data_IF_829426069952
#
_entry.id   IF_829426069952
#
_cell.length_a   1.000
_cell.length_b   1.000
_cell.length_c   1.000
_cell.angle_alpha   90.00
_cell.angle_beta   90.00
_cell.angle_gamma   90.00
#
_symmetry.space_group_name_H-M   'P 1'
#
loop_
_entity.id
_entity.type
_entity.pdbx_description
1 polymer ?
#
# COMPACT_ATOMS: atom_id res chain seq x y z
N UNK A 1 13.88 4.35 37.81
CA UNK A 1 14.66 5.29 38.84
C UNK A 1 16.14 6.07 38.49
N UNK A 2 16.25 6.86 38.14
CA UNK A 2 17.10 7.51 37.48
C UNK A 2 18.50 7.49 38.46
N UNK A 3 19.92 7.36 37.47
CA UNK A 3 21.17 7.47 38.38
C UNK A 3 21.45 8.74 38.96
N UNK A 4 20.62 10.24 38.33
CA UNK A 4 20.76 11.16 39.54
C UNK A 4 20.28 10.78 41.38
N UNK A 5 19.09 10.07 40.82
CA UNK A 5 18.29 9.98 42.27
C UNK A 5 19.54 8.87 43.39
N UNK A 6 20.12 8.16 42.54
CA UNK A 6 20.42 6.75 42.99
C UNK A 6 21.90 7.05 43.72
N UNK A 7 22.45 8.09 42.62
CA UNK A 7 24.00 8.74 43.34
C UNK A 7 24.12 9.69 44.23
N UNK A 8 22.97 9.97 44.61
CA UNK A 8 22.47 11.20 45.16
C UNK A 8 22.60 10.34 46.62
N UNK A 9 22.14 9.19 46.77
CA UNK A 9 21.55 8.21 47.83
C UNK A 9 23.16 7.35 48.40
N UNK A 10 23.82 6.64 47.40
CA UNK A 10 24.88 6.27 47.33
C UNK A 10 26.24 6.20 47.00
N UNK A 11 25.84 7.74 46.47
CA UNK A 11 27.33 8.24 46.07
C UNK A 11 28.89 8.65 47.25
N UNK A 12 29.80 8.65 46.37
CA UNK A 12 30.77 9.14 47.86
C UNK A 12 30.58 10.60 47.79
N UNK A 13 30.53 10.82 48.93
CA UNK A 13 30.52 12.03 49.87
C UNK A 13 30.91 13.07 49.56
N UNK A 14 32.46 13.27 48.81
CA UNK A 14 32.82 14.22 48.33
C UNK A 14 32.30 14.39 47.27
N UNK A 15 31.68 13.95 46.59
CA UNK A 15 30.76 13.95 44.93
C UNK A 15 29.70 14.20 45.12
N UNK A 16 28.72 14.58 46.18
CA UNK A 16 27.40 14.45 46.65
C UNK A 16 27.22 15.67 47.59
N UNK A 17 28.01 16.11 48.36
CA UNK A 17 27.90 16.93 49.15
C UNK A 17 29.02 17.65 49.26
N UNK A 18 30.74 17.90 48.83
CA UNK A 18 31.56 18.70 48.48
C UNK A 18 31.20 20.11 47.67
N UNK A 19 31.06 20.71 48.13
CA UNK A 19 30.76 21.89 47.19
C UNK A 19 30.08 21.96 45.34
N UNK A 20 29.85 23.59 45.04
CA UNK A 20 29.09 23.12 44.20
C UNK A 20 29.64 23.18 42.69
N UNK A 21 31.00 22.68 42.70
CA UNK A 21 31.43 22.54 41.24
C UNK A 21 31.61 21.13 41.12
N UNK A 22 31.12 20.07 42.11
CA UNK A 22 32.03 18.93 42.43
C UNK A 22 29.90 18.00 42.29
N UNK A 23 28.92 19.22 42.48
CA UNK A 23 28.06 18.34 42.50
C UNK A 23 27.39 18.51 41.01
N UNK A 24 28.15 19.59 40.21
CA UNK A 24 27.62 20.08 38.94
C UNK A 24 28.24 18.61 37.85
N UNK A 25 29.68 18.52 38.59
CA UNK A 25 30.49 17.68 37.22
C UNK A 25 29.64 16.05 37.80
N UNK A 26 28.83 15.64 38.81
CA UNK A 26 28.18 14.54 39.01
C UNK A 26 26.78 14.59 38.53
N UNK A 27 25.92 15.76 38.53
CA UNK A 27 24.82 16.24 37.35
C UNK A 27 24.78 15.85 36.49
N UNK A 28 25.93 16.26 35.65
CA UNK A 28 26.44 16.38 34.13
C UNK A 28 26.79 14.84 33.74
N UNK A 29 27.11 14.46 34.54
CA UNK A 29 27.63 12.69 34.06
C UNK A 29 26.74 11.86 34.21
N UNK A 30 25.63 11.96 35.44
CA UNK A 30 24.54 11.01 35.63
C UNK A 30 23.30 11.77 34.47
N UNK A 31 23.62 12.66 34.61
CA UNK A 31 22.62 13.13 33.11
C UNK A 31 22.88 12.33 31.74
N UNK A 32 24.42 12.32 31.52
CA UNK A 32 24.65 11.51 30.11
C UNK A 32 24.29 10.12 30.47
N UNK A 33 24.58 9.34 31.44
CA UNK A 33 24.20 7.95 32.22
C UNK A 33 22.16 8.01 31.76
N UNK A 34 22.07 8.58 32.59
CA UNK A 34 20.73 8.45 32.64
C UNK A 34 20.26 8.49 31.08
N UNK A 35 20.24 9.78 30.22
CA UNK A 35 20.20 9.76 28.79
C UNK A 35 20.68 8.75 27.58
N UNK A 36 21.51 7.90 28.62
CA UNK A 36 22.09 6.78 27.75
C UNK A 36 21.81 5.61 27.64
N UNK A 37 20.91 5.43 29.40
CA UNK A 37 19.86 3.94 29.57
C UNK A 37 18.94 3.81 29.11
N UNK A 38 18.50 5.62 28.55
CA UNK A 38 17.09 5.48 28.40
C UNK A 38 17.31 5.28 26.63
N UNK A 39 17.84 5.50 25.95
CA UNK A 39 18.40 5.55 24.59
C UNK A 39 18.50 3.58 24.66
N UNK A 40 19.27 3.25 25.56
CA UNK A 40 19.26 2.00 25.09
C UNK A 40 18.13 0.70 25.73
N UNK A 41 17.19 1.46 26.80
CA UNK A 41 15.96 1.01 26.75
C UNK A 41 14.76 1.14 26.12
N UNK A 42 15.11 2.54 25.20
CA UNK A 42 14.23 2.90 24.33
C UNK A 42 13.91 1.68 22.90
N UNK A 43 15.57 1.54 22.74
CA UNK A 43 16.32 0.94 21.72
C UNK A 43 15.76 -0.66 21.40
N UNK A 44 15.77 -1.19 22.65
CA UNK A 44 15.26 -2.77 23.60
C UNK A 44 13.64 -2.45 23.09
N UNK A 45 12.94 -1.17 23.34
CA UNK A 45 11.35 -1.84 23.40
C UNK A 45 11.66 -1.16 20.94
N UNK A 46 12.24 -0.82 20.91
CA UNK A 46 12.09 -0.43 19.49
C UNK A 46 11.78 -1.46 18.26
N UNK A 47 12.38 -2.27 18.81
CA UNK A 47 11.99 -4.46 17.80
C UNK A 47 10.55 -4.56 18.09
N UNK A 48 9.38 -4.17 19.05
CA UNK A 48 8.17 -4.35 19.29
C UNK A 48 6.93 -3.81 18.69
N UNK A 49 6.59 -3.80 17.23
CA UNK A 49 5.54 -2.84 16.63
C UNK A 49 4.88 -2.06 17.92
N UNK A 50 3.81 -2.83 18.75
CA UNK A 50 3.19 -2.12 19.98
C UNK A 50 3.61 -1.54 20.49
N UNK A 51 4.68 -1.47 21.01
CA UNK A 51 5.70 -1.00 22.12
C UNK A 51 6.13 0.28 21.40
N UNK A 52 6.84 0.44 20.26
CA UNK A 52 6.91 0.84 19.53
C UNK A 52 6.23 2.74 18.95
N UNK A 53 4.74 1.74 18.84
CA UNK A 53 3.26 2.62 18.81
C UNK A 53 3.22 3.44 19.61
N UNK A 54 3.09 2.79 20.65
CA UNK A 54 2.79 3.04 21.89
C UNK A 54 3.23 4.15 22.79
N UNK A 55 4.90 4.18 22.72
CA UNK A 55 5.90 5.13 23.04
C UNK A 55 6.20 5.87 22.21
N UNK A 56 5.62 5.94 20.56
CA UNK A 56 6.11 6.99 20.09
C UNK A 56 7.22 7.18 19.33
N UNK A 57 8.08 5.95 19.04
CA UNK A 57 9.13 6.05 19.02
C UNK A 57 8.85 6.34 17.77
N UNK A 58 10.19 7.38 17.21
CA UNK A 58 10.20 7.65 15.67
C UNK A 58 11.41 6.74 14.94
N UNK A 59 10.48 6.81 13.58
CA UNK A 59 11.21 5.72 12.66
C UNK A 59 10.98 4.34 13.33
N UNK A 60 10.76 3.72 13.92
CA UNK A 60 11.00 2.49 14.74
C UNK A 60 9.98 1.84 13.74
N UNK A 61 8.54 2.18 13.62
CA UNK A 61 7.91 1.51 12.80
C UNK A 61 8.36 1.49 11.37
N UNK A 62 8.69 2.67 10.57
CA UNK A 62 9.02 2.36 9.37
C UNK A 62 10.13 1.77 9.30
N UNK A 63 11.31 1.42 10.19
CA UNK A 63 12.59 0.52 9.83
C UNK A 63 11.60 -0.48 9.88
N UNK A 64 10.64 -1.24 10.96
CA UNK A 64 10.12 -2.29 10.61
C UNK A 64 9.69 -3.02 9.90
N UNK A 65 8.90 -1.97 9.03
CA UNK A 65 8.16 -1.74 7.80
C UNK A 65 8.69 -2.40 6.78
N UNK A 66 10.11 -1.41 6.35
CA UNK A 66 11.19 -1.84 5.53
C UNK A 66 11.61 -3.52 5.27
N UNK A 67 11.77 -4.11 6.54
CA UNK A 67 12.54 -5.36 6.49
C UNK A 67 11.12 -6.04 6.74
N UNK A 68 10.57 -5.89 6.81
CA UNK A 68 9.08 -6.68 6.54
C UNK A 68 7.93 -6.64 5.45
N UNK A 69 8.49 -5.82 4.64
CA UNK A 69 7.99 -5.35 3.40
C UNK A 69 6.59 -4.65 3.75
N UNK A 70 5.77 -4.19 3.98
CA UNK A 70 4.82 -4.03 4.83
C UNK A 70 4.86 -2.12 4.29
N UNK A 71 3.75 -1.83 3.41
CA UNK A 71 3.78 -0.25 3.29
C UNK A 71 3.04 0.29 4.27
N UNK A 72 2.96 1.24 4.58
CA UNK A 72 1.90 2.30 5.17
C UNK A 72 1.13 2.82 4.49
N UNK A 73 -0.28 2.71 5.16
CA UNK A 73 -1.21 2.99 3.96
C UNK A 73 -0.91 4.69 3.87
N UNK A 74 -1.55 4.96 2.48
CA UNK A 74 -1.72 6.27 2.02
C UNK A 74 -2.68 7.23 2.72
N UNK A 75 -3.62 6.99 3.15
CA UNK A 75 -4.22 7.47 4.36
C UNK A 75 -3.86 8.07 5.85
N UNK A 76 -4.64 8.31 6.43
CA UNK A 76 -4.08 9.13 8.11
C UNK A 76 -4.47 7.85 8.96
N UNK A 77 -3.28 6.64 8.64
CA UNK A 77 -3.14 5.00 9.10
C UNK A 77 -2.11 5.78 10.65
N UNK A 78 -2.91 5.28 11.66
CA UNK A 78 -2.25 5.10 13.26
C UNK A 78 -1.55 4.21 13.59
N UNK A 79 -0.30 4.65 14.22
CA UNK A 79 0.78 3.95 14.46
C UNK A 79 0.35 2.81 15.06
N UNK A 80 -0.81 2.41 16.00
CA UNK A 80 -1.87 1.34 16.21
C UNK A 80 -1.94 0.30 14.85
N UNK A 81 -2.74 0.68 14.13
CA UNK A 81 -3.24 -0.05 12.89
C UNK A 81 -2.06 -0.22 12.18
N UNK A 82 -0.91 0.12 12.10
CA UNK A 82 -0.27 0.07 11.09
C UNK A 82 0.79 -1.30 11.82
N UNK A 83 1.15 -0.92 13.58
CA UNK A 83 1.51 -1.85 14.35
C UNK A 83 0.78 -2.84 14.29
N UNK A 84 -0.45 -3.30 14.33
CA UNK A 84 -1.03 -4.52 14.06
C UNK A 84 -0.77 -5.22 12.58
N UNK A 85 -0.98 -4.62 11.83
CA UNK A 85 -0.36 -4.97 10.63
C UNK A 85 1.05 -5.87 10.23
N UNK A 86 2.00 -5.34 10.91
CA UNK A 86 3.27 -5.48 11.29
C UNK A 86 3.32 -6.78 12.10
N UNK A 87 2.71 -6.93 12.94
CA UNK A 87 2.49 -8.54 13.63
C UNK A 87 2.23 -9.33 12.77
N UNK A 88 1.30 -9.17 11.95
CA UNK A 88 0.93 -10.26 11.16
C UNK A 88 1.00 -10.23 9.54
N UNK A 89 2.83 -10.08 9.31
CA UNK A 89 3.04 -10.47 8.28
C UNK A 89 3.30 -11.47 7.64
N UNK A 90 3.79 -12.53 9.12
CA UNK A 90 4.22 -13.59 8.81
C UNK A 90 2.83 -14.15 8.02
N UNK A 91 1.66 -14.54 8.65
CA UNK A 91 0.35 -14.73 8.57
C UNK A 91 0.13 -14.80 7.16
N UNK A 92 0.30 -13.30 6.65
CA UNK A 92 -0.37 -13.05 5.57
C UNK A 92 0.44 -13.32 4.13
N UNK A 93 1.52 -13.27 4.74
CA UNK A 93 2.48 -13.64 3.50
C UNK A 93 2.98 -14.92 3.36
N UNK A 94 2.10 -16.06 3.71
CA UNK A 94 1.52 -17.70 4.07
C UNK A 94 0.16 -17.47 3.05
N UNK A 95 -0.35 -16.35 3.14
CA UNK A 95 -1.68 -16.39 1.91
C UNK A 95 -1.30 -15.56 0.43
N UNK A 96 0.27 -15.08 0.27
CA UNK A 96 0.73 -14.75 -1.11
C UNK A 96 -0.05 -15.41 -2.09
N UNK A 97 -0.37 -14.68 -3.19
CA UNK A 97 -0.58 -15.31 -4.61
C UNK A 97 -2.21 -16.12 -4.15
N UNK A 98 -2.98 -15.39 -3.03
CA UNK A 98 -4.53 -15.53 -3.10
C UNK A 98 -4.94 -14.17 -3.34
N UNK A 99 -5.52 -14.35 -4.18
CA UNK A 99 -6.69 -12.98 -5.14
C UNK A 99 -7.10 -12.35 -3.83
N UNK A 100 -7.33 -12.79 -3.10
CA UNK A 100 -8.07 -11.89 -1.63
C UNK A 100 -7.35 -11.23 -0.66
N UNK A 101 -6.04 -12.36 -0.74
CA UNK A 101 -4.97 -11.15 -0.13
C UNK A 101 -4.45 -10.24 -0.62
N UNK A 102 -3.89 -10.25 -2.05
CA UNK A 102 -4.14 -9.18 -2.95
C UNK A 102 -4.90 -8.20 -2.56
N UNK A 103 -6.01 -8.04 -2.99
CA UNK A 103 -7.01 -6.88 -2.58
C UNK A 103 -7.14 -6.30 -1.65
N UNK A 104 -6.59 -7.19 -0.14
CA UNK A 104 -6.74 -6.73 1.41
C UNK A 104 -5.65 -6.13 1.30
N UNK A 105 -4.55 -6.40 0.86
CA UNK A 105 -3.44 -5.45 0.87
C UNK A 105 -3.54 -4.45 0.13
N UNK A 106 -4.17 -4.00 -1.04
CA UNK A 106 -4.53 -3.13 -1.87
C UNK A 106 -5.47 -2.06 -1.11
N UNK A 107 -6.14 -2.62 0.03
CA UNK A 107 -7.54 -1.92 0.61
C UNK A 107 -6.12 -1.43 1.84
N UNK A 108 -5.92 -2.38 2.37
CA UNK A 108 -4.49 -1.61 3.71
C UNK A 108 -3.77 -0.36 3.20
N UNK A 109 -3.15 -0.80 1.90
CA UNK A 109 -2.90 0.63 1.24
C UNK A 109 -3.51 1.85 1.01
N UNK A 110 -4.45 1.40 0.14
CA UNK A 110 -5.51 2.79 -0.74
C UNK A 110 -6.36 2.89 0.60
N UNK A 111 -6.66 2.87 2.10
CA UNK A 111 -7.51 3.03 3.10
C UNK A 111 -8.93 2.77 2.64
N UNK A 112 -9.46 2.51 3.76
CA UNK A 112 -11.44 2.85 3.74
C UNK A 112 -11.34 2.96 3.04
N UNK A 113 -13.30 2.51 2.44
CA UNK A 113 -14.10 3.10 1.03
C UNK A 113 -13.58 3.01 0.05
N UNK A 114 -12.26 2.04 -0.50
CA UNK A 114 -11.97 1.45 -1.68
C UNK A 114 -12.64 -0.06 -2.20
N UNK A 115 -12.71 -0.27 -3.10
CA UNK A 115 -13.30 -1.61 -3.49
C UNK A 115 -12.65 -2.07 -4.40
N UNK A 116 -12.43 -3.18 -4.61
CA UNK A 116 -11.58 -4.28 -5.35
C UNK A 116 -12.23 -5.04 -6.02
N UNK A 117 -11.82 -5.30 -7.18
CA UNK A 117 -12.15 -6.89 -8.02
C UNK A 117 -10.86 -7.30 -8.41
N UNK A 118 -10.42 -8.53 -9.00
CA UNK A 118 -9.76 -9.30 -10.05
C UNK A 118 -10.17 -10.18 -11.01
N UNK A 119 -9.91 -10.22 -12.15
CA UNK A 119 -10.66 -11.11 -13.73
C UNK A 119 -9.24 -11.83 -13.88
N UNK A 120 -9.71 -13.03 -14.14
CA UNK A 120 -8.46 -13.79 -15.26
C UNK A 120 -8.94 -14.00 -16.48
N UNK A 121 -8.45 -14.05 -17.59
CA UNK A 121 -8.53 -14.50 -18.60
C UNK A 121 -9.58 -15.60 -19.04
N UNK A 122 -10.11 -16.42 -18.12
CA UNK A 122 -11.09 -17.12 -18.40
C UNK A 122 -12.56 -16.62 -17.75
N UNK A 123 -12.43 -15.56 -17.09
CA UNK A 123 -13.84 -14.56 -16.25
C UNK A 123 -13.91 -15.43 -15.10
N UNK A 124 -12.90 -15.28 -14.20
CA UNK A 124 -12.82 -15.96 -13.11
C UNK A 124 -12.89 -14.43 -12.29
N UNK A 125 -13.92 -13.93 -11.76
CA UNK A 125 -13.98 -13.02 -11.06
C UNK A 125 -14.02 -12.92 -9.59
N UNK A 126 -12.61 -12.45 -8.90
CA UNK A 126 -12.87 -12.19 -6.86
C UNK A 126 -13.49 -10.75 -7.19
N UNK A 127 -14.01 -10.29 -6.14
CA UNK A 127 -14.46 -9.39 -5.53
C UNK A 127 -14.18 -8.92 -3.88
N UNK A 128 -13.88 -7.66 -3.46
CA UNK A 128 -13.90 -7.32 -2.01
C UNK A 128 -14.10 -6.45 -1.67
N UNK A 129 -15.55 -6.11 -1.15
CA UNK A 129 -15.98 -4.63 -1.08
C UNK A 129 -15.18 -3.74 -0.29
N UNK A 130 -15.59 -2.43 0.45
CA UNK A 130 -15.01 -1.63 0.59
C UNK A 130 -15.12 -2.15 2.48
N UNK A 131 -15.82 -2.31 2.96
CA UNK A 131 -16.44 -3.40 4.27
C UNK A 131 -15.44 -4.56 4.51
N UNK A 132 -14.86 -5.14 3.31
CA UNK A 132 -13.90 -6.20 3.17
C UNK A 132 -14.56 -7.22 3.11
N UNK A 133 -15.93 -7.38 2.74
CA UNK A 133 -16.35 -9.00 2.51
C UNK A 133 -16.20 -9.17 1.09
N UNK A 134 -15.79 -10.54 1.07
CA UNK A 134 -15.10 -11.32 -0.28
C UNK A 134 -16.08 -12.32 -0.83
N UNK A 135 -15.99 -11.58 -1.96
CA UNK A 135 -17.29 -12.91 -2.87
C UNK A 135 -16.41 -13.07 -4.17
N UNK A 136 -16.89 -14.49 -4.89
CA UNK A 136 -16.16 -14.70 -6.49
C UNK A 136 -17.35 -15.27 -7.70
N UNK A 137 -17.22 -15.01 -8.25
CA UNK A 137 -18.15 -15.54 -9.60
C UNK A 137 -17.09 -16.04 -10.59
N UNK A 138 -17.17 -17.00 -10.60
CA UNK A 138 -16.43 -18.11 -11.28
C UNK A 138 -16.82 -18.81 -12.95
N UNK A 139 -15.89 -18.90 -13.99
CA UNK A 139 -16.32 -18.81 -15.27
C UNK A 139 -17.44 -18.39 -16.16
N UNK A 140 -17.54 -16.67 -15.74
CA UNK A 140 -18.78 -16.08 -16.49
C UNK A 140 -18.42 -16.08 -18.18
N UNK A 141 -16.72 -16.18 -18.37
CA UNK A 141 -16.50 -16.43 -19.58
C UNK A 141 -17.06 -14.76 -20.69
N UNK A 142 -17.22 -13.90 -20.07
CA UNK A 142 -17.47 -12.39 -20.33
C UNK A 142 -16.26 -11.79 -20.58
N UNK A 143 -15.03 -12.02 -20.31
CA UNK A 143 -13.74 -10.96 -20.26
C UNK A 143 -12.87 -11.50 -21.36
N UNK A 144 -13.23 -10.27 -22.07
CA UNK A 144 -12.61 -10.69 -23.47
C UNK A 144 -11.61 -8.91 -23.90
N UNK A 145 -10.38 -9.14 -23.29
CA UNK A 145 -9.60 -7.81 -23.56
C UNK A 145 -8.80 -7.63 -24.84
N UNK A 146 -8.67 -8.59 -25.51
CA UNK A 146 -8.34 -8.22 -26.71
C UNK A 146 -8.21 -9.30 -28.04
N UNK A 147 -9.40 -10.17 -27.70
CA UNK A 147 -9.88 -11.81 -28.73
C UNK A 147 -8.76 -12.38 -28.42
N UNK A 148 -7.85 -12.64 -27.77
CA UNK A 148 -6.66 -13.55 -27.99
C UNK A 148 -6.66 -14.26 -26.66
N UNK A 149 -7.55 -15.37 -27.16
CA UNK A 149 -7.58 -17.44 -26.52
C UNK A 149 -6.56 -17.93 -27.16
N UNK A 150 -5.31 -17.73 -26.51
CA UNK A 150 -4.63 -18.45 -26.63
C UNK A 150 -4.01 -19.29 -25.22
N UNK A 151 -3.54 -20.17 -25.49
CA UNK A 151 -2.86 -21.35 -24.17
C UNK A 151 -1.66 -20.63 -23.78
N UNK A 152 -0.91 -20.01 -24.70
CA UNK A 152 0.41 -19.07 -23.86
C UNK A 152 -0.68 -17.68 -23.13
N UNK A 153 -1.75 -17.81 -22.80
CA UNK A 153 -2.24 -16.08 -22.26
C UNK A 153 -2.82 -16.42 -21.19
N UNK A 154 -2.91 -17.96 -20.48
CA UNK A 154 -3.85 -18.72 -19.37
C UNK A 154 -3.28 -17.83 -17.97
N UNK A 155 -2.15 -17.25 -17.85
CA UNK A 155 -1.66 -16.51 -16.96
C UNK A 155 -1.65 -15.48 -16.76
N UNK A 156 -2.54 -14.66 -17.51
CA UNK A 156 -2.66 -13.15 -17.54
C UNK A 156 -4.26 -12.77 -16.57
N UNK A 157 -4.23 -11.46 -15.70
CA UNK A 157 -5.20 -11.22 -14.89
C UNK A 157 -5.24 -9.74 -14.97
N UNK A 158 -6.49 -9.29 -14.34
CA UNK A 158 -6.61 -7.96 -14.27
C UNK A 158 -6.72 -7.56 -12.74
N UNK A 159 -6.23 -6.44 -12.12
CA UNK A 159 -6.79 -5.76 -10.99
C UNK A 159 -8.13 -4.61 -11.47
N UNK A 160 -8.87 -4.60 -10.52
CA UNK A 160 -10.02 -2.80 -11.02
C UNK A 160 -9.85 -2.70 -9.52
N UNK A 161 -9.58 -1.23 -9.44
CA UNK A 161 -9.77 -0.41 -8.18
C UNK A 161 -10.73 0.18 -8.42
N UNK A 162 -11.77 0.14 -7.23
CA UNK A 162 -12.61 1.82 -7.32
C UNK A 162 -12.30 2.26 -6.11
N UNK A 163 -11.70 3.49 -6.32
CA UNK A 163 -10.82 4.13 -5.53
C UNK A 163 -11.74 4.88 -4.61
N UNK A 164 -12.73 4.91 -4.23
CA UNK A 164 -13.98 6.07 -3.70
C UNK A 164 -13.75 6.88 -3.74
N UNK A 165 -13.61 8.06 -3.08
CA UNK A 165 -12.67 8.52 -2.47
C UNK A 165 -11.35 9.31 -2.66
N UNK A 166 -10.74 8.57 -2.68
CA UNK A 166 -8.87 8.53 -2.74
C UNK A 166 -8.70 9.03 -3.85
N UNK A 167 -9.45 8.92 -5.07
CA UNK A 167 -8.51 9.44 -6.23
C UNK A 167 -9.86 9.85 -7.03
N UNK A 168 -9.58 10.71 -7.70
CA UNK A 168 -10.35 11.69 -8.45
C UNK A 168 -9.95 11.40 -10.17
N UNK A 169 -11.37 11.23 -11.37
CA UNK A 169 -10.58 11.09 -12.55
C UNK A 169 -10.01 13.02 -12.86
N UNK A 170 -8.72 13.08 -13.26
CA UNK A 170 -8.02 14.68 -13.69
C UNK A 170 -8.71 14.59 -15.07
N UNK A 171 -8.57 15.95 -15.33
CA UNK A 171 -8.90 16.22 -16.41
C UNK A 171 -8.34 16.27 -17.92
N UNK A 172 -9.20 15.37 -19.14
CA UNK A 172 -8.86 15.63 -20.41
C UNK A 172 -7.43 16.08 -21.10
N UNK A 173 -7.48 15.04 -22.35
CA UNK A 173 -6.12 16.25 -23.25
C UNK A 173 -7.12 17.49 -23.21
N UNK A 174 -5.65 18.31 -22.82
CA UNK A 174 -5.95 20.34 -22.96
C UNK A 174 -5.95 20.69 -21.89
N UNK A 175 -6.54 20.29 -20.44
CA UNK A 175 -6.51 20.80 -19.10
C UNK A 175 -5.33 21.05 -18.91
N UNK A 176 -4.17 21.71 -19.38
CA UNK A 176 -2.93 22.37 -18.87
C UNK A 176 -2.18 21.42 -18.37
N UNK A 177 -2.14 19.33 -18.02
CA UNK A 177 -1.39 19.09 -17.38
C UNK A 177 -0.56 18.67 -18.43
N UNK A 178 1.03 19.08 -17.64
CA UNK A 178 2.36 18.36 -18.46
C UNK A 178 2.79 17.25 -18.35
N UNK A 179 3.49 16.55 -19.07
CA UNK A 179 3.97 15.69 -19.51
C UNK A 179 5.10 15.60 -18.27
N UNK A 180 4.81 14.05 -17.47
CA UNK A 180 6.45 14.11 -16.84
C UNK A 180 5.82 15.11 -15.34
N UNK A 181 4.57 15.12 -14.92
CA UNK A 181 3.66 16.15 -13.23
C UNK A 181 4.34 14.90 -12.31
N UNK A 182 5.21 15.58 -11.17
CA UNK A 182 5.15 15.00 -10.54
C UNK A 182 4.14 14.51 -9.49
N UNK A 183 3.19 15.51 -9.16
CA UNK A 183 2.18 15.23 -8.53
C UNK A 183 1.16 14.70 -9.03
N UNK A 184 0.79 14.54 -9.99
CA UNK A 184 -0.28 13.95 -10.76
C UNK A 184 0.14 12.80 -11.52
N UNK A 185 -0.77 11.36 -12.38
CA UNK A 185 -0.78 10.87 -13.03
C UNK A 185 -1.44 10.83 -14.19
N UNK A 186 -1.58 10.88 -15.47
CA UNK A 186 -2.65 11.53 -16.35
C UNK A 186 -4.09 10.58 -16.30
N UNK A 187 -4.79 11.11 -16.32
CA UNK A 187 -6.68 10.47 -15.99
C UNK A 187 -6.79 10.46 -14.56
N UNK A 188 -5.66 10.60 -13.47
CA UNK A 188 -5.91 10.06 -12.24
C UNK A 188 -5.25 11.37 -11.22
N UNK A 189 -6.06 11.73 -10.38
CA UNK A 189 -4.70 12.59 -9.31
C UNK A 189 -4.05 11.95 -8.55
N UNK A 190 -3.88 10.46 -8.90
CA UNK A 190 -2.73 9.60 -8.25
C UNK A 190 -1.26 10.29 -8.40
N UNK A 191 -0.77 9.84 -7.56
CA UNK A 191 0.95 10.52 -7.99
C UNK A 191 1.89 9.82 -8.75
N UNK A 192 2.73 9.59 -9.43
CA UNK A 192 3.60 8.42 -9.68
C UNK A 192 3.75 7.69 -8.47
N UNK A 193 4.15 8.39 -7.74
CA UNK A 193 5.00 7.48 -6.49
C UNK A 193 3.88 6.31 -6.01
N UNK A 194 2.64 7.04 -5.61
CA UNK A 194 1.14 6.08 -5.12
C UNK A 194 1.01 5.14 -6.24
N UNK A 195 1.50 5.61 -7.64
CA UNK A 195 0.93 4.25 -9.11
C UNK A 195 2.27 2.94 -8.76
N UNK A 196 3.43 3.45 -8.30
CA UNK A 196 4.91 2.73 -8.40
C UNK A 196 4.19 1.65 -7.26
N UNK A 197 3.91 2.42 -6.08
CA UNK A 197 3.53 1.63 -4.56
C UNK A 197 2.07 0.53 -5.12
N UNK A 198 1.55 0.90 -5.53
CA UNK A 198 0.32 0.05 -6.25
C UNK A 198 0.96 -0.94 -6.92
N UNK A 199 1.84 -0.84 -7.96
CA UNK A 199 2.12 -2.00 -8.83
C UNK A 199 3.54 -2.55 -8.21
N UNK A 200 3.97 -1.94 -7.36
CA UNK A 200 4.95 -2.92 -6.52
C UNK A 200 4.17 -3.75 -5.45
N UNK A 201 2.65 -3.49 -4.89
CA UNK A 201 1.82 -4.46 -3.71
C UNK A 201 1.29 -5.35 -4.82
N UNK A 202 0.89 -5.29 -6.50
CA UNK A 202 0.43 -6.47 -7.26
C UNK A 202 1.98 -7.26 -7.35
N UNK A 203 2.99 -6.44 -7.78
CA UNK A 203 3.88 -7.48 -8.26
C UNK A 203 4.50 -8.81 -7.06
N UNK A 204 4.59 -7.94 -5.92
CA UNK A 204 4.63 -8.66 -4.49
C UNK A 204 3.44 -9.82 -4.52
N UNK A 205 2.55 -9.19 -4.23
CA UNK A 205 1.23 -10.59 -4.11
C UNK A 205 0.49 -10.94 -4.87
N UNK A 206 0.82 -10.54 -6.22
CA UNK A 206 -0.16 -12.08 -7.61
C UNK A 206 0.48 -13.46 -7.51
N UNK A 207 0.09 -14.14 -7.76
CA UNK A 207 0.62 -15.77 -7.47
C UNK A 207 1.48 -15.56 -8.65
N UNK A 208 2.33 -16.75 -8.20
CA UNK A 208 3.59 -16.87 -8.72
C UNK A 208 3.50 -17.22 -10.54
N UNK A 209 3.98 -16.67 -11.56
CA UNK A 209 4.01 -17.66 -12.74
C UNK A 209 2.71 -16.52 -13.41
N UNK A 210 1.93 -15.56 -12.56
CA UNK A 210 0.84 -15.16 -13.68
C UNK A 210 0.83 -13.37 -13.94
N UNK A 211 0.95 -12.83 -14.59
CA UNK A 211 0.94 -11.52 -15.20
C UNK A 211 -0.17 -10.73 -14.97
N UNK A 212 0.11 -9.48 -13.95
CA UNK A 212 -0.94 -8.44 -14.37
C UNK A 212 -0.84 -7.72 -15.55
N UNK A 213 -1.99 -8.03 -16.49
CA UNK A 213 -1.73 -7.23 -17.90
C UNK A 213 -2.31 -5.57 -17.36
N UNK A 214 -3.14 -4.94 -17.01
CA UNK A 214 -3.34 -3.59 -16.62
C UNK A 214 -4.24 -3.70 -15.10
N UNK A 215 -3.64 -2.82 -14.30
CA UNK A 215 -4.30 -1.99 -13.38
C UNK A 215 -5.47 -1.15 -13.78
N UNK A 216 -6.66 -0.95 -13.57
CA UNK A 216 -7.96 -0.42 -13.61
C UNK A 216 -8.25 0.48 -12.73
N UNK A 217 -8.19 1.60 -12.85
CA UNK A 217 -8.85 2.38 -11.60
C UNK A 217 -10.47 2.70 -12.45
N UNK A 218 -11.52 2.38 -11.70
CA UNK A 218 -12.86 2.59 -12.37
C UNK A 218 -13.51 3.22 -11.31
N UNK A 219 -13.71 4.86 -11.70
CA UNK A 219 -14.46 5.78 -11.70
C UNK A 219 -15.91 5.84 -11.10
N UNK A 220 -16.70 4.82 -11.97
CA UNK A 220 -18.25 4.16 -12.23
C UNK A 220 -17.91 2.97 -11.23
N UNK A 221 -19.20 2.84 -10.60
CA UNK A 221 -18.98 1.99 -9.48
C UNK A 221 -19.69 0.73 -10.20
N UNK A 222 -20.51 1.00 -11.64
CA UNK A 222 -20.91 0.40 -11.93
C UNK A 222 -20.65 -0.20 -13.42
N UNK A 223 -19.28 0.35 -13.60
CA UNK A 223 -18.21 -0.68 -14.33
C UNK A 223 -17.90 -2.07 -14.56
N UNK A 224 -17.18 -2.60 -15.16
CA UNK A 224 -16.52 -4.36 -14.95
C UNK A 224 -17.34 -4.73 -14.25
N UNK A 225 -18.47 -5.18 -14.40
CA UNK A 225 -19.47 -5.84 -13.62
C UNK A 225 -19.32 -7.24 -13.95
N UNK A 226 -19.35 -8.45 -13.30
CA UNK A 226 -19.68 -10.13 -13.72
C UNK A 226 -20.65 -9.86 -14.44
N UNK A 227 -21.61 -9.07 -14.47
CA UNK A 227 -22.95 -9.27 -15.46
C UNK A 227 -23.22 -8.40 -16.08
N UNK A 228 -22.24 -7.59 -16.64
CA UNK A 228 -22.44 -6.59 -17.71
C UNK A 228 -21.01 -6.64 -18.56
N UNK A 229 -21.02 -7.52 -19.51
CA UNK A 229 -19.83 -7.42 -20.59
C UNK A 229 -19.17 -6.40 -20.95
N UNK A 230 -18.41 -6.46 -20.11
CA UNK A 230 -17.30 -5.36 -20.49
C UNK A 230 -15.76 -6.21 -20.26
N UNK A 231 -14.22 -6.10 -21.34
CA UNK A 231 -14.64 -5.35 -22.25
C UNK A 231 -14.46 -6.47 -23.65
N UNK A 232 -15.02 -5.85 -24.62
CA UNK A 232 -15.07 -6.35 -26.18
C UNK A 232 -14.32 -6.96 -27.02
N UNK A 233 -13.01 -7.16 -26.92
CA UNK A 233 -12.10 -8.02 -27.65
C UNK A 233 -11.11 -6.69 -28.14
N UNK A 234 -11.33 -5.56 -27.92
CA UNK A 234 -10.61 -4.83 -28.99
C UNK A 234 -9.97 -3.56 -27.64
N UNK A 235 -10.02 -3.79 -26.31
CA UNK A 235 -9.55 -3.21 -25.60
C UNK A 235 -8.03 -2.67 -25.30
N UNK A 236 -7.16 -4.35 -26.13
CA UNK A 236 -5.33 -4.41 -26.33
C UNK A 236 -4.93 -3.10 -27.03
N UNK A 237 -5.89 -2.77 -27.74
CA UNK A 237 -5.39 -1.67 -28.20
C UNK A 237 -6.50 0.42 -27.94
N UNK A 238 -5.60 1.14 -28.48
CA UNK A 238 -5.96 2.66 -27.59
C UNK A 238 -7.10 2.84 -28.38
N UNK A 239 -7.77 2.71 -29.64
CA UNK A 239 -8.97 3.22 -30.60
C UNK A 239 -8.50 1.91 -31.07
N UNK A 240 -10.19 2.12 -32.13
CA UNK A 240 -10.75 0.73 -32.72
C UNK A 240 -11.34 2.10 -34.25
N UNK A 241 -11.30 1.52 -35.49
CA UNK A 241 -12.54 2.45 -36.20
C UNK A 241 -14.18 1.93 -36.11
N UNK A 242 -14.38 2.84 -35.93
CA UNK A 242 -16.01 2.55 -35.66
C UNK A 242 -16.63 3.91 -37.22
N UNK A 243 -17.51 3.37 -38.08
CA UNK A 243 -18.01 4.52 -39.14
C UNK A 243 -16.82 5.43 -40.25
N UNK A 244 -15.78 4.45 -40.01
CA UNK A 244 -14.75 5.43 -40.38
C UNK A 244 -13.55 6.33 -39.26
N UNK A 245 -14.06 6.49 -38.37
CA UNK A 245 -13.60 7.45 -37.26
C UNK A 245 -12.56 6.64 -36.53
N UNK A 246 -12.21 7.12 -36.32
CA UNK A 246 -11.18 6.38 -34.57
C UNK A 246 -12.00 7.07 -33.68
N UNK A 247 -12.23 5.82 -32.68
CA UNK A 247 -12.76 6.13 -31.57
C UNK A 247 -11.89 5.37 -30.32
N UNK A 248 -12.18 5.72 -29.40
CA UNK A 248 -11.40 4.54 -27.68
C UNK A 248 -11.91 3.68 -27.75
N UNK A 249 -11.22 2.83 -27.59
CA UNK A 249 -11.77 1.14 -27.38
C UNK A 249 -12.45 0.85 -25.74
N UNK A 250 -12.01 1.51 -25.09
CA UNK A 250 -11.54 1.78 -23.49
C UNK A 250 -12.85 2.63 -23.07
N UNK A 251 -13.27 2.61 -21.44
CA UNK A 251 -14.24 3.78 -21.12
C UNK A 251 -13.48 4.58 -20.72
N UNK A 252 -14.10 5.73 -20.77
CA UNK A 252 -13.49 7.00 -20.37
C UNK A 252 -13.66 7.35 -19.29
N UNK A 253 -14.82 6.60 -18.50
CA UNK A 253 -15.04 6.44 -16.87
C UNK A 253 -13.74 5.50 -16.30
N UNK A 254 -13.27 5.36 -17.01
CA UNK A 254 -11.88 4.43 -15.95
C UNK A 254 -10.35 5.11 -16.13
N UNK A 255 -9.15 4.33 -15.89
CA UNK A 255 -7.79 4.68 -16.27
C UNK A 255 -7.09 3.16 -15.89
N UNK A 256 -5.89 3.30 -17.15
CA UNK A 256 -5.47 1.90 -17.06
C UNK A 256 -3.81 1.74 -16.57
N UNK A 257 -3.50 1.49 -16.14
CA UNK A 257 -2.22 1.91 -15.72
C UNK A 257 -1.86 0.44 -16.36
N UNK A 258 -0.05 0.52 -16.17
CA UNK A 258 0.30 -0.60 -17.17
C UNK A 258 0.83 -1.81 -15.77
N UNK A 259 0.15 -2.94 -15.67
CA UNK A 259 0.39 -3.88 -14.92
C UNK A 259 1.46 -4.14 -14.46
N UNK A 260 2.45 -5.44 -14.11
CA UNK A 260 3.17 -6.41 -13.70
C UNK A 260 4.23 -6.60 -14.91
N UNK A 261 5.58 -6.04 -15.40
CA UNK A 261 6.44 -7.12 -16.17
C UNK A 261 6.30 -8.05 -15.40
N UNK A 262 6.29 -9.67 -16.65
CA UNK A 262 6.76 -10.36 -16.10
C UNK A 262 8.36 -10.98 -16.12
#
# INVERSE_FOLDING_TARGET
MDFRTRNKQFGPRWLVDDGAESTLVQYSLDLMLDASLERLYLGMLARYPDTAALLGIDGALEAIGRDRRTLRGLGPETATSYATRLKRWLHDAKKRGSPFMLMQKLQEYIAAGSSFRTVDARGNWFSRSAAGVETYTLNTGNWNWDSTVSAANWARFWVIIYPGTRWSHSANWGSGQLWGDTEKTWGTTATPSEVAQVRGIVADWKPAGTRCVNIIIAFDAASFSPTAPEPDGQWGKPSKVVGGVHVATRLSTADYWDGTRT
#
